data_IF_381116215075
#
_entry.id   IF_381116215075
#
_cell.length_a   1.000
_cell.length_b   1.000
_cell.length_c   1.000
_cell.angle_alpha   90.00
_cell.angle_beta   90.00
_cell.angle_gamma   90.00
#
_symmetry.space_group_name_H-M   'P 1'
#
loop_
_entity.id
_entity.type
_entity.pdbx_description
1 polymer ?
#
# COMPACT_ATOMS: atom_id res chain seq x y z
N UNK A 1 25.39 -8.32 -67.53
CA UNK A 1 26.14 -8.19 -66.47
C UNK A 1 25.59 -7.51 -64.99
N UNK A 2 24.68 -6.27 -65.84
CA UNK A 2 23.81 -5.38 -64.03
C UNK A 2 23.31 -5.72 -63.82
N UNK A 3 22.36 -7.31 -63.96
CA UNK A 3 21.83 -7.31 -62.72
C UNK A 3 21.84 -8.59 -61.69
N UNK A 4 23.16 -8.89 -61.39
CA UNK A 4 23.83 -9.73 -60.69
C UNK A 4 24.29 -9.04 -59.40
N UNK A 5 24.68 -8.03 -59.78
CA UNK A 5 25.31 -6.52 -58.81
C UNK A 5 23.93 -6.15 -57.80
N UNK A 6 23.29 -5.54 -58.35
CA UNK A 6 21.92 -5.02 -57.63
C UNK A 6 21.13 -5.90 -57.13
N UNK A 7 21.19 -7.19 -57.00
CA UNK A 7 20.57 -8.04 -56.40
C UNK A 7 21.58 -8.47 -55.33
N UNK A 8 22.95 -8.52 -55.77
CA UNK A 8 24.29 -8.76 -54.28
C UNK A 8 24.28 -7.35 -53.23
N UNK A 9 23.86 -6.32 -53.80
CA UNK A 9 23.85 -5.29 -53.53
C UNK A 9 22.04 -4.94 -52.35
N UNK A 10 21.18 -5.21 -52.94
CA UNK A 10 20.06 -5.41 -51.82
C UNK A 10 20.62 -6.44 -50.53
N UNK A 11 21.01 -7.56 -51.20
CA UNK A 11 20.95 -8.70 -49.37
C UNK A 11 22.06 -7.74 -48.90
N UNK A 12 23.13 -7.10 -49.03
CA UNK A 12 24.33 -6.48 -48.52
C UNK A 12 23.72 -5.87 -47.52
N UNK A 13 22.59 -4.48 -48.13
CA UNK A 13 21.58 -3.78 -47.35
C UNK A 13 20.75 -4.30 -46.45
N UNK A 14 20.00 -6.00 -46.77
CA UNK A 14 18.98 -6.31 -46.04
C UNK A 14 20.04 -6.67 -45.00
N UNK A 15 21.34 -7.28 -45.23
CA UNK A 15 22.15 -7.57 -43.91
C UNK A 15 22.55 -6.71 -42.95
N UNK A 16 23.05 -5.46 -43.10
CA UNK A 16 23.04 -4.31 -42.18
C UNK A 16 22.19 -3.85 -41.71
N UNK A 17 20.99 -3.66 -42.55
CA UNK A 17 20.11 -3.73 -41.79
C UNK A 17 19.49 -4.57 -40.35
N UNK A 18 19.92 -6.09 -40.63
CA UNK A 18 19.22 -7.01 -39.46
C UNK A 18 20.67 -6.30 -38.68
N UNK A 19 21.69 -6.50 -38.68
CA UNK A 19 22.99 -6.35 -38.07
C UNK A 19 22.58 -4.77 -36.87
N UNK A 20 21.85 -3.62 -37.99
CA UNK A 20 21.88 -2.59 -36.95
C UNK A 20 20.32 -2.86 -36.33
N UNK A 21 19.45 -3.71 -36.53
CA UNK A 21 18.41 -4.28 -35.46
C UNK A 21 19.14 -4.99 -34.52
N UNK A 22 20.05 -5.22 -34.30
CA UNK A 22 20.43 -6.57 -33.84
C UNK A 22 21.75 -5.38 -32.53
N UNK A 23 21.93 -4.70 -33.17
CA UNK A 23 23.08 -3.27 -32.57
C UNK A 23 22.26 -2.94 -31.62
N UNK A 24 20.84 -2.31 -32.26
CA UNK A 24 20.05 -1.45 -31.10
C UNK A 24 19.30 -2.51 -30.21
N UNK A 25 19.60 -3.39 -29.79
CA UNK A 25 19.26 -4.03 -28.79
C UNK A 25 20.52 -4.31 -27.86
N UNK A 26 21.34 -3.62 -27.72
CA UNK A 26 22.38 -4.23 -26.77
C UNK A 26 22.95 -2.66 -26.49
N UNK A 27 22.05 -1.87 -25.41
CA UNK A 27 22.63 -0.89 -24.69
C UNK A 27 21.40 -0.52 -23.70
N UNK A 28 20.89 -0.93 -22.98
CA UNK A 28 20.33 -0.42 -21.80
C UNK A 28 21.53 -1.43 -20.28
N UNK A 29 22.44 0.15 -20.23
CA UNK A 29 22.80 0.11 -19.31
C UNK A 29 21.59 0.12 -17.95
N UNK A 30 21.25 -1.05 -17.52
CA UNK A 30 20.28 -0.69 -15.95
C UNK A 30 21.34 -0.14 -15.41
N UNK A 31 21.11 1.71 -14.63
CA UNK A 31 21.61 1.80 -13.81
C UNK A 31 20.66 0.82 -12.57
N UNK A 32 21.40 0.32 -11.52
CA UNK A 32 20.63 -0.55 -10.54
C UNK A 32 19.60 0.54 -10.22
N UNK A 33 18.73 -0.15 -10.48
CA UNK A 33 17.04 0.17 -10.03
C UNK A 33 17.33 0.11 -8.43
N UNK A 34 17.07 1.28 -7.97
CA UNK A 34 16.66 1.11 -6.42
C UNK A 34 15.96 0.65 -6.20
N UNK A 35 15.97 -1.19 -5.71
CA UNK A 35 14.49 -1.44 -5.25
C UNK A 35 13.69 -0.84 -4.71
N UNK A 36 12.98 -0.10 -4.80
CA UNK A 36 11.81 0.58 -3.75
C UNK A 36 11.55 -0.62 -2.78
N UNK A 37 12.04 -0.08 -1.94
CA UNK A 37 12.10 -1.15 -0.73
C UNK A 37 10.66 -0.63 0.05
N UNK A 38 9.47 -1.49 -0.27
CA UNK A 38 8.39 -1.52 -0.05
C UNK A 38 8.04 -1.78 1.18
N UNK A 39 8.16 -0.81 2.48
CA UNK A 39 7.97 -0.83 3.54
C UNK A 39 6.63 -1.72 4.20
N UNK A 40 6.05 -2.20 5.25
CA UNK A 40 5.27 -3.02 5.47
C UNK A 40 4.60 -2.17 6.82
N UNK A 41 2.97 -1.87 7.23
CA UNK A 41 2.49 -1.64 8.60
C UNK A 41 2.09 -3.41 9.09
N UNK A 42 2.72 -3.55 10.37
CA UNK A 42 2.85 -4.76 10.97
C UNK A 42 1.73 -4.41 12.11
N UNK A 43 0.59 -5.58 12.57
CA UNK A 43 0.21 -5.45 14.30
C UNK A 43 0.92 -5.06 14.79
N UNK A 44 1.30 -4.11 15.58
CA UNK A 44 2.10 -3.33 16.62
C UNK A 44 1.83 -5.04 18.13
N UNK A 45 0.61 -5.58 18.36
CA UNK A 45 0.33 -6.87 19.38
C UNK A 45 1.35 -7.47 18.90
N UNK A 46 1.25 -8.14 17.70
CA UNK A 46 1.97 -9.40 17.36
C UNK A 46 3.11 -9.97 16.20
N UNK A 47 2.73 -8.21 15.07
CA UNK A 47 4.01 -8.48 14.37
C UNK A 47 3.56 -8.89 13.18
N UNK A 48 1.69 -9.42 12.94
CA UNK A 48 1.44 -10.06 11.70
C UNK A 48 1.23 -8.71 10.68
N UNK A 49 1.44 -8.91 9.30
CA UNK A 49 1.20 -8.14 8.54
C UNK A 49 -0.17 -7.60 8.05
N UNK A 50 -0.46 -6.46 8.21
CA UNK A 50 -1.80 -5.64 7.84
C UNK A 50 -1.87 -5.09 6.87
N UNK A 51 -0.47 -3.84 6.21
CA UNK A 51 -0.92 -3.08 4.96
C UNK A 51 0.45 -3.06 4.21
N UNK A 52 0.46 -2.62 2.97
CA UNK A 52 1.78 -1.78 2.38
C UNK A 52 1.96 -0.88 2.82
N UNK A 53 2.65 -0.32 2.76
CA UNK A 53 3.19 1.61 3.23
C UNK A 53 2.57 2.67 1.73
N UNK A 54 3.31 1.86 0.48
CA UNK A 54 2.54 2.34 -0.68
C UNK A 54 0.69 2.32 -0.76
N UNK A 55 0.01 1.31 -0.04
CA UNK A 55 -1.61 1.71 -0.13
C UNK A 55 -1.86 3.08 0.57
N UNK A 56 -1.18 3.50 1.38
CA UNK A 56 -1.37 4.81 1.77
C UNK A 56 -2.28 5.73 1.43
N UNK A 57 -3.72 6.11 1.40
CA UNK A 57 -4.29 7.25 0.57
C UNK A 57 -4.45 8.49 1.40
N UNK A 58 -4.69 9.34 0.20
CA UNK A 58 -4.74 10.87 0.68
C UNK A 58 -6.46 11.36 1.08
N UNK A 59 -6.79 10.25 1.49
CA UNK A 59 -8.71 10.05 2.15
C UNK A 59 -8.65 11.28 3.02
N UNK A 60 -10.13 11.75 3.03
CA UNK A 60 -9.54 12.57 4.54
C UNK A 60 -11.42 12.37 4.63
N UNK A 61 -11.97 11.81 6.37
CA UNK A 61 -13.07 12.01 6.70
C UNK A 61 -13.66 13.56 6.85
N UNK A 62 -14.92 13.45 6.11
CA UNK A 62 -15.20 14.79 6.58
C UNK A 62 -15.59 14.89 7.81
N UNK A 63 -16.02 14.44 8.88
CA UNK A 63 -16.25 14.20 9.87
C UNK A 63 -14.70 13.71 10.58
N UNK A 64 -13.80 14.06 10.16
CA UNK A 64 -12.25 14.45 11.26
C UNK A 64 -12.72 16.12 12.27
N UNK A 65 -12.10 15.26 13.22
CA UNK A 65 -11.77 16.92 14.16
C UNK A 65 -10.66 17.48 13.88
N UNK A 66 -9.52 16.95 13.23
CA UNK A 66 -8.48 17.42 13.15
C UNK A 66 -7.33 16.34 12.03
N UNK A 67 -6.20 17.45 11.58
CA UNK A 67 -5.26 16.20 11.00
C UNK A 67 -3.77 16.43 11.45
N UNK A 68 -2.80 15.83 11.59
CA UNK A 68 -1.83 16.01 11.64
C UNK A 68 -0.47 15.08 10.99
N UNK A 69 0.37 15.46 10.43
CA UNK A 69 1.46 14.73 9.36
C UNK A 69 2.58 14.28 10.76
N UNK A 70 2.46 12.96 10.20
CA UNK A 70 3.22 11.85 10.78
C UNK A 70 4.31 11.63 10.08
N UNK A 71 6.16 11.45 10.17
CA UNK A 71 6.68 10.80 9.26
C UNK A 71 7.05 9.58 8.89
N UNK A 72 6.84 8.66 8.61
CA UNK A 72 7.07 7.05 8.54
C UNK A 72 8.72 6.99 8.41
N UNK A 73 9.10 5.79 8.83
CA UNK A 73 10.73 5.92 9.17
C UNK A 73 11.18 5.40 7.81
N UNK A 74 10.35 5.64 6.81
CA UNK A 74 10.87 5.65 4.91
C UNK A 74 10.91 7.21 4.68
N UNK A 75 10.56 7.89 5.55
CA UNK A 75 10.35 9.44 5.17
C UNK A 75 9.13 9.85 4.73
N UNK A 76 8.15 8.83 4.39
CA UNK A 76 7.05 8.90 3.90
C UNK A 76 6.44 9.83 4.96
N UNK A 77 5.90 11.02 4.51
CA UNK A 77 4.43 11.89 5.31
C UNK A 77 3.36 10.93 4.94
N UNK A 78 2.61 10.62 6.26
CA UNK A 78 1.66 10.29 6.57
C UNK A 78 0.28 11.07 7.28
N UNK A 79 -0.71 11.60 6.52
CA UNK A 79 -1.67 11.84 7.23
C UNK A 79 -2.68 11.36 8.08
N UNK A 80 -2.37 11.62 9.24
CA UNK A 80 -3.00 10.93 10.23
C UNK A 80 -4.56 11.87 10.85
N UNK A 81 -5.76 11.37 10.80
CA UNK A 81 -7.01 11.93 10.85
C UNK A 81 -7.38 11.45 12.15
N UNK A 82 -7.80 12.84 13.32
CA UNK A 82 -8.86 12.32 14.49
C UNK A 82 -10.00 12.20 14.17
N UNK A 83 -10.75 11.24 14.58
CA UNK A 83 -12.13 10.74 14.68
C UNK A 83 -12.81 10.76 15.36
N UNK A 84 -14.51 10.57 16.11
CA UNK A 84 -14.70 10.25 17.17
C UNK A 84 -16.18 9.31 16.71
N UNK A 85 -16.27 8.54 17.57
CA UNK A 85 -16.94 7.47 17.09
C UNK A 85 -18.46 8.47 18.17
N UNK A 86 -19.92 7.74 18.24
CA UNK A 86 -21.22 8.30 19.08
C UNK A 86 -20.72 8.51 20.37
N UNK A 87 -20.06 7.39 20.78
CA UNK A 87 -19.70 7.37 22.48
C UNK A 87 -18.58 8.32 23.06
N UNK A 88 -18.20 9.06 21.74
CA UNK A 88 -17.01 10.28 22.30
C UNK A 88 -15.90 10.11 22.46
N UNK A 89 -15.69 8.45 21.93
CA UNK A 89 -14.02 8.36 21.82
C UNK A 89 -13.65 8.22 20.93
N UNK A 90 -12.74 9.02 20.90
CA UNK A 90 -11.47 9.32 19.61
C UNK A 90 -10.41 8.45 19.04
N UNK A 91 -10.13 8.08 17.69
CA UNK A 91 -9.25 7.30 17.13
C UNK A 91 -8.29 8.39 16.22
N UNK A 92 -7.16 8.08 16.34
CA UNK A 92 -6.20 8.73 14.98
C UNK A 92 -6.08 7.72 14.04
N UNK A 93 -6.50 7.84 13.41
CA UNK A 93 -6.77 6.93 11.76
C UNK A 93 -5.92 7.46 10.58
N UNK A 94 -5.20 6.36 9.83
CA UNK A 94 -4.71 6.72 8.91
C UNK A 94 -5.66 5.06 7.77
N UNK A 95 -5.45 6.06 6.05
CA UNK A 95 -6.48 5.29 5.30
C UNK A 95 -5.36 4.90 4.63
N UNK A 96 -5.52 3.72 4.17
CA UNK A 96 -4.82 2.71 3.21
C UNK A 96 -6.16 1.76 2.00
N UNK A 97 -5.67 1.45 0.78
CA UNK A 97 -6.46 0.81 0.07
C UNK A 97 -6.61 -0.47 0.62
N UNK A 98 -5.67 -1.12 0.90
CA UNK A 98 -5.85 -2.73 0.91
C UNK A 98 -5.24 -2.81 2.32
N UNK A 99 -5.63 -3.56 3.26
CA UNK A 99 -5.32 -4.25 4.59
C UNK A 99 -6.07 -6.19 4.59
N UNK A 100 -4.38 -6.33 5.70
CA UNK A 100 -5.07 -7.94 6.21
C UNK A 100 -5.80 -8.26 7.13
N UNK A 101 -7.43 -8.08 7.58
CA UNK A 101 -8.07 -8.21 8.41
C UNK A 101 -8.88 -9.31 8.61
N UNK A 102 -9.36 -10.16 9.45
CA UNK A 102 -10.37 -11.12 9.83
C UNK A 102 -11.54 -11.19 8.86
N UNK A 103 -12.06 -11.73 8.45
CA UNK A 103 -13.71 -11.97 8.04
C UNK A 103 -14.40 -11.73 8.96
N UNK A 104 -14.92 -10.13 9.07
CA UNK A 104 -16.55 -10.01 10.02
C UNK A 104 -17.50 -10.25 8.89
N UNK A 105 -18.82 -10.58 9.10
CA UNK A 105 -19.94 -10.30 9.15
C UNK A 105 -20.60 -9.08 9.09
N UNK A 106 -21.59 -8.54 7.73
CA UNK A 106 -22.40 -7.57 8.19
C UNK A 106 -21.80 -6.18 8.00
N UNK A 107 -22.42 -5.02 7.07
CA UNK A 107 -21.98 -4.32 7.09
C UNK A 107 -22.73 -3.08 7.70
N UNK A 108 -22.39 -2.22 8.39
CA UNK A 108 -23.21 -1.30 9.16
C UNK A 108 -23.33 0.52 8.28
N UNK A 109 -24.23 0.89 7.99
CA UNK A 109 -24.02 2.38 7.22
C UNK A 109 -24.28 3.37 8.48
N UNK A 110 -25.12 3.01 9.93
CA UNK A 110 -25.33 3.91 10.33
C UNK A 110 -23.64 4.57 10.82
N UNK A 111 -23.72 5.61 11.32
CA UNK A 111 -22.37 6.39 12.32
C UNK A 111 -21.26 6.15 11.65
N UNK A 112 -21.40 6.26 10.28
CA UNK A 112 -20.23 6.34 8.88
C UNK A 112 -19.29 7.53 9.07
N UNK A 113 -17.76 7.47 9.37
CA UNK A 113 -17.08 8.94 9.22
C UNK A 113 -16.84 9.18 8.24
N UNK A 114 -17.03 8.16 6.58
CA UNK A 114 -17.39 8.57 5.33
C UNK A 114 -18.53 8.42 4.87
N UNK A 115 -19.29 8.94 4.84
CA UNK A 115 -21.05 9.71 3.64
C UNK A 115 -21.12 8.79 2.83
N UNK A 116 -22.10 8.26 2.55
CA UNK A 116 -21.81 6.54 1.24
C UNK A 116 -21.20 5.10 1.15
N UNK A 117 -21.13 4.93 2.55
CA UNK A 117 -19.64 4.44 3.12
C UNK A 117 -20.57 3.22 4.00
N UNK A 118 -20.48 2.04 3.96
CA UNK A 118 -20.74 1.25 5.35
C UNK A 118 -19.32 0.76 5.74
N UNK A 119 -19.65 0.58 7.11
CA UNK A 119 -18.27 0.17 7.68
C UNK A 119 -18.43 -1.17 8.32
N UNK A 120 -17.19 -2.35 8.36
CA UNK A 120 -17.46 -3.08 9.36
C UNK A 120 -15.92 -2.67 10.18
N UNK A 121 -15.18 -3.94 11.72
CA UNK A 121 -14.36 -4.44 11.99
C UNK A 121 -13.20 -4.67 11.35
N UNK A 122 -11.93 -3.63 11.21
CA UNK A 122 -11.26 -4.29 10.34
C UNK A 122 -10.24 -5.08 11.88
N UNK A 123 -10.06 -6.33 12.31
CA UNK A 123 -9.12 -7.15 13.34
C UNK A 123 -8.07 -7.63 12.61
N UNK A 124 -7.12 -7.77 13.54
CA UNK A 124 -5.97 -8.68 12.97
C UNK A 124 -6.49 -10.48 13.06
N UNK A 125 -6.19 -10.82 12.34
CA UNK A 125 -6.65 -12.37 11.31
C UNK A 125 -5.53 -13.27 12.60
N UNK A 126 -4.90 -12.95 13.24
CA UNK A 126 -3.62 -13.74 14.18
C UNK A 126 -4.11 -13.28 15.11
N UNK A 127 -4.06 -12.08 16.07
CA UNK A 127 -4.06 -12.03 17.64
C UNK A 127 -5.15 -11.38 18.15
N UNK A 128 -6.58 -10.84 17.10
CA UNK A 128 -7.82 -10.13 17.38
C UNK A 128 -7.67 -8.55 17.36
N UNK A 129 -6.73 -8.16 17.65
CA UNK A 129 -6.45 -7.17 17.70
C UNK A 129 -7.58 -6.11 17.19
N UNK A 130 -8.25 -4.93 17.61
CA UNK A 130 -9.11 -4.37 16.59
C UNK A 130 -7.94 -3.38 16.10
N UNK A 131 -7.78 -3.01 14.81
CA UNK A 131 -6.82 -2.69 13.67
C UNK A 131 -7.60 -1.22 13.50
N UNK A 132 -8.98 -1.63 13.34
CA UNK A 132 -9.67 -0.53 13.12
C UNK A 132 -11.39 -0.84 12.41
N UNK A 133 -11.11 -0.31 10.59
CA UNK A 133 -12.17 -0.26 10.26
C UNK A 133 -12.50 -0.81 8.38
N UNK A 134 -12.79 -1.18 8.01
CA UNK A 134 -12.79 -2.00 6.56
C UNK A 134 -14.12 -0.85 5.99
N UNK A 135 -14.39 0.00 4.71
CA UNK A 135 -15.55 0.93 4.48
C UNK A 135 -15.43 0.75 2.72
N UNK A 136 -16.67 0.18 2.88
CA UNK A 136 -17.32 -0.60 1.02
C UNK A 136 -18.49 0.99 0.48
N UNK A 137 -18.73 1.54 -0.18
CA UNK A 137 -19.55 2.54 -1.19
C UNK A 137 -21.02 1.17 -0.58
N UNK A 138 -22.14 1.96 0.10
CA UNK A 138 -23.20 1.66 0.42
C UNK A 138 -24.31 0.56 -0.62
N UNK A 139 -23.77 0.71 -2.03
CA UNK A 139 -24.53 0.26 -2.84
C UNK A 139 -23.95 -1.28 -3.29
N UNK A 140 -23.10 -1.56 -2.76
CA UNK A 140 -21.84 -2.87 -3.08
C UNK A 140 -21.74 -3.16 -1.79
N UNK A 141 -21.75 -2.85 -0.50
CA UNK A 141 -22.26 -3.49 1.03
C UNK A 141 -22.76 -4.65 1.13
N UNK A 142 -22.79 -5.83 0.45
CA UNK A 142 -23.71 -6.74 0.32
C UNK A 142 -22.89 -7.67 1.63
N UNK A 143 -24.16 -8.72 1.59
CA UNK A 143 -24.22 -9.89 3.53
C UNK A 143 -23.06 -10.43 2.81
N UNK A 144 -22.85 -11.08 1.57
CA UNK A 144 -21.67 -12.01 0.96
C UNK A 144 -20.41 -11.55 0.96
N UNK A 145 -20.31 -10.02 0.84
CA UNK A 145 -18.93 -9.45 0.75
C UNK A 145 -18.29 -9.37 1.80
N UNK A 146 -16.85 -10.24 2.31
CA UNK A 146 -16.64 -10.12 3.41
C UNK A 146 -15.33 -8.61 3.25
N UNK A 147 -14.79 -8.36 2.39
CA UNK A 147 -14.08 -7.86 1.86
C UNK A 147 -14.50 -6.14 1.17
N UNK A 148 -13.57 -4.94 1.21
CA UNK A 148 -13.96 -3.84 0.38
C UNK A 148 -13.45 -4.38 -0.77
N UNK A 149 -14.33 -3.89 -1.73
CA UNK A 149 -13.80 -3.75 -3.26
C UNK A 149 -13.30 -2.81 -3.42
N UNK A 150 -12.38 -2.60 -4.91
CA UNK A 150 -11.57 -1.48 -4.92
C UNK A 150 -11.96 0.16 -5.38
N UNK A 151 -13.03 -0.33 -4.82
CA UNK A 151 -13.87 1.00 -4.41
C UNK A 151 -14.11 1.53 -3.15
N UNK A 152 -13.93 0.30 -1.64
CA UNK A 152 -13.54 0.58 -0.34
C UNK A 152 -12.44 1.17 -0.18
N UNK A 153 -12.22 0.77 1.09
CA UNK A 153 -10.98 1.07 1.67
C UNK A 153 -10.77 1.06 3.45
N UNK A 154 -9.70 0.64 3.72
CA UNK A 154 -9.57 0.78 5.24
C UNK A 154 -8.97 2.49 6.03
N UNK A 155 -9.32 1.88 6.96
CA UNK A 155 -8.71 2.96 8.32
C UNK A 155 -8.47 1.97 9.42
N UNK A 156 -7.46 2.01 9.27
CA UNK A 156 -6.34 1.58 10.30
C UNK A 156 -6.24 2.55 11.83
N UNK A 157 -6.10 2.44 12.77
CA UNK A 157 -5.88 3.02 14.22
C UNK A 157 -4.25 3.17 13.81
N UNK A 158 -3.51 4.46 13.69
CA UNK A 158 -2.52 4.45 13.96
C UNK A 158 -1.36 3.71 14.64
N UNK A 159 -2.14 4.08 16.40
CA UNK A 159 -1.23 3.41 17.17
C UNK A 159 -1.21 1.80 17.14
N UNK A 160 -2.01 1.02 16.83
CA UNK A 160 -2.02 -0.27 16.58
C UNK A 160 -1.52 -0.89 15.25
N UNK A 161 -1.23 -0.31 14.73
CA UNK A 161 0.30 -0.51 13.68
C UNK A 161 0.99 0.34 13.86
N UNK A 162 2.50 -0.84 13.23
CA UNK A 162 3.70 0.16 12.97
C UNK A 162 5.05 -0.11 11.87
N UNK A 163 5.51 0.44 11.75
CA UNK A 163 6.24 0.14 10.45
C UNK A 163 7.63 -1.05 10.60
N UNK A 164 7.68 -1.95 9.63
CA UNK A 164 8.45 -2.75 9.62
C UNK A 164 9.86 -2.65 9.93
N UNK A 165 10.33 -1.63 8.79
CA UNK A 165 11.50 -0.89 8.93
C UNK A 165 11.81 0.16 9.89
N UNK A 166 10.58 0.16 11.18
CA UNK A 166 11.05 0.83 12.13
C UNK A 166 11.42 -0.03 13.32
N UNK A 167 10.54 -1.14 13.19
CA UNK A 167 10.88 -2.65 14.29
C UNK A 167 12.27 -2.78 13.96
N UNK A 168 12.47 -3.26 13.04
CA UNK A 168 13.95 -3.65 12.67
C UNK A 168 15.15 -2.63 13.43
N UNK A 169 14.83 -1.20 12.78
CA UNK A 169 15.69 0.08 13.53
C UNK A 169 16.01 -0.21 14.75
N UNK A 170 14.77 -0.57 15.34
CA UNK A 170 15.09 -0.79 17.15
C UNK A 170 15.71 -2.16 17.52
N UNK A 171 15.40 -2.93 16.97
CA UNK A 171 15.99 -4.48 17.31
C UNK A 171 17.66 -4.03 16.77
N UNK A 172 17.87 -3.76 15.55
CA UNK A 172 19.78 -3.11 15.53
C UNK A 172 20.30 -2.57 16.34
N UNK A 173 19.38 -1.06 16.90
CA UNK A 173 19.97 -0.66 18.03
C UNK A 173 20.59 -1.33 19.42
N UNK A 174 19.11 -2.24 19.89
CA UNK A 174 19.52 -2.45 20.81
C UNK A 174 20.54 -3.69 20.70
N UNK A 175 21.04 -4.04 19.65
CA UNK A 175 22.09 -4.94 19.45
C UNK A 175 23.33 -4.11 19.80
N UNK A 176 23.76 -3.40 19.06
CA UNK A 176 25.29 -2.42 19.41
C UNK A 176 25.28 -2.24 20.68
N UNK A 177 24.01 -1.83 21.35
CA UNK A 177 24.25 -1.75 23.13
C UNK A 177 24.44 -2.52 24.09
N UNK A 178 24.18 -3.65 23.40
CA UNK A 178 24.95 -5.11 23.93
C UNK A 178 26.07 -5.46 23.75
N UNK A 179 26.39 -5.29 22.69
CA UNK A 179 28.01 -5.27 21.84
C UNK A 179 28.97 -4.50 22.35
N UNK A 180 28.75 -3.29 23.26
CA UNK A 180 29.51 -2.07 23.57
C UNK A 180 29.52 -2.20 25.18
#
# INVERSE_FOLDING_TARGET
MKWNESRLLMHILLVIFFVFQLFSSSILVSSPEETLVEDFFICRSCGHDVSLSNFLLNKHSPLALGFSNQTLSTGKQVTVQEVQNTLGIRFKIVIVQQAYCAKIESWISLHSWFPGYAWKLCVCPKCRTHLGWMFEPVETATYDRYFPSEKGFYALIYNNIISEKYVNSLLMREKILREN
#
